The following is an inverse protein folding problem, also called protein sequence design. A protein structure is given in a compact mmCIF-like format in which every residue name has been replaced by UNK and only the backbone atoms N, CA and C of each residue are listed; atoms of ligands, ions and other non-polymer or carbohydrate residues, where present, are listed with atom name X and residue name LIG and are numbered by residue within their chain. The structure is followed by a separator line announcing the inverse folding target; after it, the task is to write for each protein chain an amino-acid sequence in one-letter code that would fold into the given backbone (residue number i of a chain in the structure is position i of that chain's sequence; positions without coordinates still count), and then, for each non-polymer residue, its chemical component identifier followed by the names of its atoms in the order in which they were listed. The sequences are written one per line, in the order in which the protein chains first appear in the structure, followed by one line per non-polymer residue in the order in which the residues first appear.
data_IF_148797052465
#
_entry.id   IF_148797052465
#
_cell.length_a   1.000
_cell.length_b   1.000
_cell.length_c   1.000
_cell.angle_alpha   90.00
_cell.angle_beta   90.00
_cell.angle_gamma   90.00
#
_symmetry.space_group_name_H-M   'P 1'
#
loop_
_entity.id
_entity.type
_entity.pdbx_description
1 polymer ?
#
# COMPACT_ATOMS: atom_id res chain seq x y z
N UNK A 1 16.14 -29.77 -15.61
CA UNK A 1 15.16 -29.22 -15.14
C UNK A 1 15.18 -27.53 -14.93
N UNK A 2 15.52 -26.36 -16.31
CA UNK A 2 14.98 -25.13 -16.17
C UNK A 2 13.82 -24.88 -16.69
N UNK A 3 12.94 -25.51 -17.38
CA UNK A 3 12.13 -24.96 -18.65
C UNK A 3 10.39 -24.78 -17.78
N UNK A 4 10.74 -25.19 -16.26
CA UNK A 4 9.18 -25.26 -15.69
C UNK A 4 9.13 -23.94 -14.83
N UNK A 5 10.53 -22.88 -14.56
CA UNK A 5 10.61 -21.91 -13.98
C UNK A 5 9.86 -20.75 -15.15
N UNK A 6 10.37 -21.09 -16.32
CA UNK A 6 10.09 -19.94 -17.35
C UNK A 6 8.79 -19.87 -17.37
N UNK A 7 8.06 -20.53 -17.81
CA UNK A 7 6.76 -20.95 -17.68
C UNK A 7 5.58 -20.45 -16.66
N UNK A 8 5.75 -20.49 -15.45
CA UNK A 8 4.76 -19.64 -14.18
C UNK A 8 5.19 -18.39 -14.05
N UNK A 9 6.48 -17.77 -14.25
CA UNK A 9 6.47 -16.37 -14.78
C UNK A 9 6.21 -15.81 -15.64
N UNK A 10 5.63 -15.92 -16.93
CA UNK A 10 5.25 -15.63 -17.83
C UNK A 10 4.13 -15.79 -17.59
N UNK A 11 3.00 -16.80 -16.99
CA UNK A 11 1.87 -17.03 -16.29
C UNK A 11 1.04 -16.20 -15.88
N UNK A 12 1.88 -15.73 -14.90
CA UNK A 12 1.48 -14.45 -13.46
C UNK A 12 1.72 -13.45 -14.44
N UNK A 13 2.07 -12.91 -14.75
CA UNK A 13 1.97 -11.46 -15.96
C UNK A 13 1.28 -10.94 -16.77
N UNK A 14 0.42 -12.46 -17.66
CA UNK A 14 -0.72 -12.70 -18.42
C UNK A 14 -1.94 -12.09 -17.41
N UNK A 15 -1.84 -12.81 -16.51
CA UNK A 15 -3.33 -12.72 -15.39
C UNK A 15 -3.40 -11.20 -14.96
N UNK A 16 -2.68 -10.27 -14.72
CA UNK A 16 -2.47 -9.45 -13.75
C UNK A 16 -2.55 -8.17 -15.16
N UNK A 17 -2.33 -8.41 -16.50
CA UNK A 17 -2.19 -7.20 -17.16
C UNK A 17 -3.61 -7.16 -17.47
N UNK A 18 -4.61 -8.19 -17.45
CA UNK A 18 -5.55 -8.16 -18.49
C UNK A 18 -6.79 -7.63 -17.77
N UNK A 19 -6.56 -7.14 -16.78
CA UNK A 19 -7.87 -6.27 -15.92
C UNK A 19 -7.43 -4.53 -15.34
N UNK A 20 -6.38 -4.45 -16.32
CA UNK A 20 -6.14 -2.50 -16.52
C UNK A 20 -6.48 -2.02 -17.79
N UNK A 21 -6.69 -2.49 -18.76
CA UNK A 21 -7.48 -1.97 -19.83
C UNK A 21 -8.01 -0.86 -20.34
N UNK A 22 -9.10 -0.93 -19.57
CA UNK A 22 -10.50 -0.44 -19.89
C UNK A 22 -10.74 1.03 -19.17
N UNK A 23 -9.93 1.78 -19.01
CA UNK A 23 -9.80 3.62 -18.52
C UNK A 23 -8.73 4.09 -19.53
N UNK A 24 -9.01 4.42 -20.93
CA UNK A 24 -7.74 5.38 -21.42
C UNK A 24 -9.28 5.78 -22.94
N UNK A 25 -8.86 6.62 -22.82
CA UNK A 25 -9.09 6.95 -24.84
C UNK A 25 -10.98 6.84 -25.41
N UNK A 26 -11.83 7.21 -25.20
CA UNK A 26 -11.83 7.73 -26.76
C UNK A 26 -12.84 9.25 -26.28
N UNK A 27 -12.81 10.13 -26.60
CA UNK A 27 -13.96 11.30 -27.13
C UNK A 27 -13.98 11.68 -28.63
N UNK A 28 -15.00 12.14 -29.07
CA UNK A 28 -15.85 12.43 -30.74
C UNK A 28 -15.67 11.69 -31.90
N UNK A 29 -16.61 11.35 -32.20
CA UNK A 29 -17.07 12.32 -33.21
C UNK A 29 -18.33 11.69 -33.43
N UNK A 30 -19.70 12.59 -34.31
CA UNK A 30 -20.75 12.78 -35.04
C UNK A 30 -20.98 11.75 -36.21
N UNK A 31 -21.96 11.03 -36.51
CA UNK A 31 -22.98 11.23 -37.20
C UNK A 31 -23.95 10.57 -37.01
N UNK A 32 -25.65 10.38 -37.14
CA UNK A 32 -26.69 9.80 -37.69
C UNK A 32 -26.86 9.21 -39.27
N UNK A 33 -27.94 8.90 -39.53
CA UNK A 33 -29.03 8.86 -39.51
C UNK A 33 -30.21 7.83 -39.64
N UNK A 34 -31.23 7.68 -38.77
CA UNK A 34 -32.49 7.30 -39.80
C UNK A 34 -32.93 5.90 -39.97
N UNK A 35 -33.61 5.22 -39.49
CA UNK A 35 -34.86 4.44 -39.79
C UNK A 35 -36.18 4.68 -38.78
N UNK A 36 -37.11 5.06 -38.78
CA UNK A 36 -38.42 4.89 -38.08
C UNK A 36 -39.06 3.73 -37.99
N UNK A 37 -39.88 3.13 -36.93
CA UNK A 37 -41.21 2.83 -37.07
C UNK A 37 -41.55 2.05 -36.44
N UNK A 38 -42.62 2.45 -35.47
CA UNK A 38 -43.97 1.17 -34.61
C UNK A 38 -43.69 -0.15 -34.37
N UNK A 39 -43.54 -0.12 -32.87
CA UNK A 39 -44.98 -0.74 -32.36
C UNK A 39 -45.24 -0.37 -31.40
N UNK A 40 -46.41 0.47 -30.94
CA UNK A 40 -47.28 0.38 -30.07
C UNK A 40 -48.38 -0.45 -29.60
N UNK A 41 -48.04 -0.66 -28.11
CA UNK A 41 -49.10 -1.79 -27.96
C UNK A 41 -48.75 -2.25 -26.54
N UNK A 42 -49.80 -1.33 -25.29
CA UNK A 42 -50.48 -2.43 -24.52
C UNK A 42 -49.62 -3.24 -23.71
N UNK A 43 -48.74 -1.97 -22.69
CA UNK A 43 -48.48 -2.03 -21.25
C UNK A 43 -48.96 -1.17 -20.29
N UNK A 44 -50.41 -0.95 -19.70
CA UNK A 44 -51.26 -0.14 -18.96
C UNK A 44 -51.73 -1.73 -18.00
N UNK A 45 -51.26 -1.43 -16.62
CA UNK A 45 -51.60 -2.16 -15.39
C UNK A 45 -50.58 -3.06 -14.72
N UNK A 46 -49.62 -2.78 -14.54
CA UNK A 46 -48.76 -3.51 -13.01
C UNK A 46 -47.72 -2.31 -12.14
N UNK A 47 -48.74 -1.57 -11.45
CA UNK A 47 -48.05 -0.01 -10.49
C UNK A 47 -48.63 -0.85 -9.22
N UNK A 48 -49.26 -1.68 -8.92
CA UNK A 48 -49.53 -1.68 -7.35
C UNK A 48 -48.57 -3.38 -6.81
N UNK A 49 -47.85 -3.01 -6.28
CA UNK A 49 -46.51 -4.37 -5.73
C UNK A 49 -45.02 -4.04 -5.60
N UNK A 50 -44.69 -2.44 -4.86
CA UNK A 50 -43.51 -2.07 -5.09
C UNK A 50 -43.09 -1.05 -3.60
N UNK A 51 -43.94 -1.64 -2.62
CA UNK A 51 -43.49 -0.59 -0.99
C UNK A 51 -43.45 -1.29 -0.21
N UNK A 52 -42.78 -2.62 -0.64
CA UNK A 52 -42.73 -4.19 0.62
C UNK A 52 -41.04 -4.30 1.39
N UNK A 53 -40.37 -3.37 1.18
CA UNK A 53 -39.76 -3.29 1.93
C UNK A 53 -38.38 -2.50 2.65
N UNK A 54 -39.30 -1.15 2.89
CA UNK A 54 -39.28 -0.18 3.80
C UNK A 54 -39.50 -0.15 4.87
N UNK A 55 -39.77 -1.42 5.50
CA UNK A 55 -40.46 -1.33 6.83
C UNK A 55 -39.78 -1.79 8.00
N UNK A 56 -39.26 -1.14 9.08
CA UNK A 56 -38.79 -0.70 10.13
C UNK A 56 -39.21 -1.96 11.17
N UNK A 57 -38.50 -2.91 11.95
CA UNK A 57 -39.24 -3.85 12.43
C UNK A 57 -40.14 -3.34 13.85
N UNK A 58 -40.07 -2.49 14.49
CA UNK A 58 -40.36 -1.55 15.47
C UNK A 58 -41.58 -0.37 15.14
N UNK A 59 -42.13 -0.54 13.91
CA UNK A 59 -43.17 0.58 13.80
C UNK A 59 -44.22 0.58 14.91
N UNK A 60 -44.55 -0.51 15.65
CA UNK A 60 -46.20 -0.15 16.10
C UNK A 60 -45.61 0.34 17.81
N UNK A 61 -44.03 -0.08 17.89
CA UNK A 61 -43.19 1.09 19.12
C UNK A 61 -43.33 2.25 19.20
N UNK A 62 -42.42 2.78 17.84
CA UNK A 62 -42.67 4.35 17.40
C UNK A 62 -43.81 5.01 16.75
N UNK A 63 -45.61 4.25 16.22
CA UNK A 63 -46.50 4.46 16.53
C UNK A 63 -46.73 4.84 17.85
N UNK A 64 -46.49 3.98 19.10
CA UNK A 64 -47.21 4.37 20.35
C UNK A 64 -46.37 5.37 20.64
N UNK A 65 -44.84 5.52 20.54
CA UNK A 65 -43.99 6.61 20.90
C UNK A 65 -44.62 7.83 20.68
N UNK A 66 -45.62 8.07 19.23
CA UNK A 66 -45.60 9.01 18.85
C UNK A 66 -47.20 9.24 19.25
N UNK A 67 -47.53 8.62 19.49
CA UNK A 67 -48.78 9.14 20.04
C UNK A 67 -48.47 9.86 21.97
N UNK A 68 -47.23 9.87 22.36
CA UNK A 68 -47.13 10.17 23.35
C UNK A 68 -46.43 11.50 23.39
N UNK A 69 -45.65 11.82 22.36
CA UNK A 69 -44.74 12.92 21.90
C UNK A 69 -45.91 13.99 21.56
N UNK A 70 -47.12 13.55 20.77
CA UNK A 70 -48.00 14.23 20.46
C UNK A 70 -48.64 15.24 21.36
N UNK A 71 -49.27 14.28 22.72
CA UNK A 71 -49.40 15.07 23.97
C UNK A 71 -48.53 15.76 25.06
N UNK A 72 -46.93 15.71 24.38
CA UNK A 72 -46.07 16.83 24.79
C UNK A 72 -45.89 17.69 24.05
N UNK A 73 -46.36 17.99 22.98
CA UNK A 73 -46.09 19.00 22.02
C UNK A 73 -47.11 19.95 21.96
N UNK A 74 -48.39 19.47 22.38
CA UNK A 74 -49.67 20.19 23.07
C UNK A 74 -50.48 20.76 21.74
N UNK A 75 -50.19 21.71 21.10
CA UNK A 75 -51.34 22.84 20.21
C UNK A 75 -50.62 23.64 19.58
N UNK A 76 -48.87 23.92 19.64
CA UNK A 76 -48.16 24.77 18.90
C UNK A 76 -47.40 23.90 18.21
N UNK A 77 -47.90 24.27 16.80
CA UNK A 77 -47.44 23.41 15.48
C UNK A 77 -46.31 24.28 15.35
N UNK A 78 -45.75 25.70 15.05
CA UNK A 78 -44.74 25.98 14.30
C UNK A 78 -43.62 25.84 15.40
N UNK A 79 -43.90 25.35 16.89
CA UNK A 79 -42.50 24.64 17.90
C UNK A 79 -42.54 23.45 17.46
N UNK A 80 -43.41 22.72 17.03
CA UNK A 80 -43.48 21.17 16.96
C UNK A 80 -42.56 20.75 15.51
N UNK A 81 -42.79 21.67 14.60
CA UNK A 81 -41.70 22.18 13.44
C UNK A 81 -40.58 22.26 14.09
N UNK A 82 -40.15 23.31 14.24
CA UNK A 82 -38.92 23.62 14.53
C UNK A 82 -38.39 22.39 15.34
N UNK A 83 -38.76 21.50 16.41
CA UNK A 83 -38.61 20.92 17.08
C UNK A 83 -37.87 19.68 16.06
N UNK A 84 -38.78 19.34 15.15
CA UNK A 84 -38.61 17.76 13.93
C UNK A 84 -37.59 18.57 13.17
N UNK A 85 -37.30 19.84 12.64
CA UNK A 85 -35.95 20.25 11.75
C UNK A 85 -34.93 19.81 12.95
N UNK A 86 -35.11 20.50 13.87
CA UNK A 86 -34.03 20.18 14.36
C UNK A 86 -33.23 18.62 14.95
N UNK A 87 -34.06 17.91 15.20
CA UNK A 87 -33.84 16.58 15.07
C UNK A 87 -33.61 15.77 13.47
N UNK A 88 -34.41 16.25 12.64
CA UNK A 88 -33.47 16.23 11.18
C UNK A 88 -32.00 16.30 11.33
N UNK A 89 -31.91 17.60 12.00
CA UNK A 89 -30.62 17.90 11.69
C UNK A 89 -29.37 17.05 12.75
N UNK A 90 -29.81 16.85 14.19
CA UNK A 90 -29.22 15.56 14.63
C UNK A 90 -29.38 14.24 13.70
N UNK A 91 -30.20 13.78 13.45
CA UNK A 91 -30.40 12.85 12.21
C UNK A 91 -28.93 12.76 11.74
N UNK A 92 -29.11 13.80 10.76
CA UNK A 92 -27.58 14.31 9.65
C UNK A 92 -26.52 13.94 10.29
N UNK A 93 -25.91 14.70 11.77
CA UNK A 93 -25.05 14.88 12.42
C UNK A 93 -24.82 13.78 12.76
N UNK A 94 -25.73 12.74 13.46
CA UNK A 94 -25.39 11.22 13.67
C UNK A 94 -25.37 10.62 12.57
N UNK A 95 -24.97 10.67 11.44
CA UNK A 95 -24.63 9.66 10.56
C UNK A 95 -25.98 8.82 9.67
N UNK A 96 -27.11 9.26 10.49
CA UNK A 96 -27.99 8.18 10.86
C UNK A 96 -28.28 7.66 9.15
N UNK A 97 -28.07 8.27 8.04
CA UNK A 97 -27.87 7.78 6.81
C UNK A 97 -27.16 6.46 6.70
N UNK A 98 -26.35 6.78 6.99
CA UNK A 98 -25.53 5.12 7.17
C UNK A 98 -25.68 4.10 7.82
N UNK A 99 -25.89 4.35 9.46
CA UNK A 99 -26.32 4.05 10.98
C UNK A 99 -27.84 3.46 10.79
N UNK A 100 -28.75 4.16 10.54
CA UNK A 100 -29.67 3.56 10.41
C UNK A 100 -30.76 4.11 9.02
N UNK A 101 -30.71 3.62 7.92
CA UNK A 101 -30.91 4.32 6.51
C UNK A 101 -32.60 3.96 6.13
N UNK A 102 -32.86 2.93 6.87
CA UNK A 102 -34.39 2.98 6.95
C UNK A 102 -35.55 3.79 7.64
N UNK A 103 -34.58 3.84 9.18
CA UNK A 103 -35.44 5.23 9.75
C UNK A 103 -35.12 6.53 8.99
N UNK A 104 -33.90 6.98 8.53
CA UNK A 104 -33.12 8.17 8.00
C UNK A 104 -34.56 8.51 6.77
N UNK A 105 -34.87 7.56 6.12
CA UNK A 105 -36.22 7.66 5.06
C UNK A 105 -37.15 7.65 5.51
N UNK A 106 -38.01 7.08 6.61
CA UNK A 106 -38.82 7.12 6.81
C UNK A 106 -39.00 9.36 7.68
N UNK A 107 -37.70 9.60 8.50
CA UNK A 107 -37.28 10.95 9.14
C UNK A 107 -37.70 11.64 7.93
N UNK A 108 -37.18 11.50 6.78
CA UNK A 108 -37.28 12.83 5.88
C UNK A 108 -38.59 12.84 4.89
N UNK A 109 -39.16 11.44 5.10
CA UNK A 109 -41.10 11.72 4.99
C UNK A 109 -42.01 12.10 5.36
N UNK A 110 -41.56 11.96 7.04
CA UNK A 110 -42.18 12.56 8.13
C UNK A 110 -42.01 13.90 8.23
N UNK A 111 -40.87 14.38 7.95
CA UNK A 111 -40.77 15.87 8.17
C UNK A 111 -41.21 16.78 6.56
N UNK A 112 -41.59 16.37 5.65
CA UNK A 112 -42.02 16.59 4.64
C UNK A 112 -43.21 16.44 4.93
N UNK A 113 -43.92 15.67 5.17
CA UNK A 113 -45.08 15.84 6.09
C UNK A 113 -45.67 16.79 7.02
N UNK A 114 -44.81 17.43 7.63
CA UNK A 114 -45.00 17.95 9.50
C UNK A 114 -44.71 19.63 8.13
N UNK A 115 -43.93 19.41 7.35
CA UNK A 115 -43.89 20.75 6.63
C UNK A 115 -45.09 21.59 5.48
N UNK A 116 -45.50 20.23 5.01
CA UNK A 116 -47.08 20.26 4.26
C UNK A 116 -47.95 20.67 4.80
N UNK A 117 -48.26 19.94 5.91
CA UNK A 117 -49.73 20.33 6.78
C UNK A 117 -49.32 21.45 6.99
N UNK A 118 -48.10 22.22 7.76
CA UNK A 118 -47.92 23.97 8.46
C UNK A 118 -48.54 24.41 7.07
N UNK A 119 -47.95 24.15 6.19
CA UNK A 119 -48.01 25.15 4.87
C UNK A 119 -49.55 25.43 4.85
N UNK A 120 -50.68 24.34 4.39
CA UNK A 120 -51.81 23.88 4.67
C UNK A 120 -52.84 24.41 5.72
N UNK A 121 -52.11 24.75 6.93
CA UNK A 121 -52.53 25.50 8.03
C UNK A 121 -53.87 24.32 8.84
N UNK A 122 -53.02 22.91 8.65
CA UNK A 122 -53.70 21.73 9.13
C UNK A 122 -52.45 21.63 10.29
N UNK A 123 -52.45 21.96 11.52
CA UNK A 123 -52.12 22.70 12.95
C UNK A 123 -51.86 21.09 13.09
N UNK A 124 -53.16 19.90 13.41
CA UNK A 124 -52.75 18.85 14.14
C UNK A 124 -52.38 18.01 12.69
N UNK A 125 -52.00 17.82 11.82
CA UNK A 125 -51.44 16.86 10.84
C UNK A 125 -50.12 17.25 10.98
N UNK A 126 -49.83 18.54 11.03
CA UNK A 126 -48.07 18.65 11.45
C UNK A 126 -47.24 18.70 12.75
N UNK A 127 -48.46 18.73 13.91
CA UNK A 127 -47.92 18.10 15.29
C UNK A 127 -47.51 16.65 14.97
N UNK A 128 -48.74 15.71 14.69
CA UNK A 128 -48.63 14.45 14.30
C UNK A 128 -47.29 13.96 13.60
N UNK A 129 -47.44 14.54 12.75
CA UNK A 129 -45.95 14.43 11.88
C UNK A 129 -44.53 15.00 12.22
N UNK A 130 -44.76 16.09 12.61
CA UNK A 130 -43.47 16.45 14.01
C UNK A 130 -43.39 15.63 14.64
N UNK A 131 -44.18 14.93 15.52
CA UNK A 131 -43.81 13.94 17.05
C UNK A 131 -43.41 12.70 16.39
N UNK A 132 -43.78 11.84 15.32
CA UNK A 132 -43.24 10.89 14.51
C UNK A 132 -42.25 10.85 13.54
N UNK A 133 -41.40 12.36 13.69
CA UNK A 133 -39.87 12.54 13.14
C UNK A 133 -39.24 12.17 14.66
N UNK A 134 -39.76 13.26 15.51
CA UNK A 134 -39.21 12.78 16.96
C UNK A 134 -39.19 11.33 17.21
N UNK A 135 -39.83 10.61 17.16
CA UNK A 135 -39.86 9.46 17.31
C UNK A 135 -39.02 8.19 16.80
N UNK A 136 -38.87 8.62 15.37
CA UNK A 136 -38.09 7.83 14.75
C UNK A 136 -36.50 8.02 15.28
N UNK A 137 -36.46 9.20 14.94
CA UNK A 137 -35.06 9.71 15.72
C UNK A 137 -34.68 8.74 16.91
N UNK A 138 -35.38 9.09 17.92
CA UNK A 138 -35.02 8.11 19.37
C UNK A 138 -35.21 6.81 18.46
N UNK A 139 -35.90 6.03 18.02
CA UNK A 139 -36.08 5.13 17.30
C UNK A 139 -34.99 4.28 16.59
N UNK A 140 -33.90 5.36 15.81
CA UNK A 140 -33.15 5.41 15.31
C UNK A 140 -31.54 5.04 15.87
N UNK A 141 -31.47 5.89 16.64
CA UNK A 141 -30.34 6.44 17.43
C UNK A 141 -30.34 5.11 18.22
N UNK A 142 -31.16 4.34 19.15
CA UNK A 142 -31.43 2.90 19.36
C UNK A 142 -30.65 2.32 18.22
N UNK A 143 -31.20 1.87 17.44
CA UNK A 143 -30.63 1.04 16.23
C UNK A 143 -29.45 1.29 15.84
N UNK A 144 -28.52 2.42 15.90
CA UNK A 144 -26.99 2.97 15.52
C UNK A 144 -26.52 2.15 16.97
N UNK A 145 -27.15 2.02 17.99
CA UNK A 145 -26.28 1.84 19.13
C UNK A 145 -26.48 -0.16 18.90
N UNK A 146 -27.55 -0.58 17.85
CA UNK A 146 -27.52 -1.92 18.39
C UNK A 146 -26.72 -2.74 17.08
N UNK A 147 -26.54 -1.70 15.69
CA UNK A 147 -26.18 -2.17 14.61
C UNK A 147 -24.39 -1.98 15.12
N UNK A 148 -24.41 -1.14 15.62
CA UNK A 148 -22.60 -1.29 16.15
C UNK A 148 -22.49 -2.17 16.80
N UNK A 149 -23.56 -2.80 18.26
CA UNK A 149 -23.09 -3.52 18.48
C UNK A 149 -23.05 -4.79 18.23
N UNK A 150 -24.08 -5.40 17.18
CA UNK A 150 -24.09 -6.63 16.50
C UNK A 150 -22.78 -6.65 15.05
N UNK A 151 -22.42 -5.42 14.72
CA UNK A 151 -21.43 -5.35 13.52
C UNK A 151 -20.21 -4.70 14.31
N UNK A 152 -20.16 -5.31 15.43
CA UNK A 152 -18.75 -4.86 15.97
C UNK A 152 -17.57 -5.08 15.53
N UNK A 153 -17.23 -6.16 14.93
CA UNK A 153 -15.84 -6.50 14.07
C UNK A 153 -16.06 -5.98 13.02
N UNK A 154 -16.91 -5.66 12.26
CA UNK A 154 -16.57 -4.59 10.83
C UNK A 154 -16.87 -3.22 10.98
N UNK A 155 -17.13 -3.05 12.14
CA UNK A 155 -16.81 -1.46 12.19
C UNK A 155 -15.62 -1.39 12.99
N UNK A 156 -14.73 -2.18 13.80
CA UNK A 156 -13.31 -2.38 13.52
C UNK A 156 -12.39 -2.34 12.68
N UNK A 157 -12.94 -2.92 11.53
CA UNK A 157 -12.13 -3.31 10.35
C UNK A 157 -12.18 -2.04 9.72
N UNK A 158 -13.85 -1.33 9.54
CA UNK A 158 -13.74 -0.11 9.12
C UNK A 158 -12.91 0.88 9.79
N UNK A 159 -12.71 0.78 11.12
CA UNK A 159 -11.69 2.47 11.42
C UNK A 159 -10.25 1.88 11.20
N UNK A 160 -10.47 0.56 10.71
CA UNK A 160 -8.76 0.48 10.31
C UNK A 160 -8.54 0.95 8.80
N UNK A 161 -9.25 0.38 8.17
CA UNK A 161 -9.55 1.19 6.26
C UNK A 161 -9.36 2.41 6.62
N UNK A 162 -10.12 3.18 7.20
CA UNK A 162 -10.32 4.48 7.24
C UNK A 162 -8.98 5.24 7.68
N UNK A 163 -8.25 4.55 8.54
CA UNK A 163 -6.71 4.61 9.01
C UNK A 163 -6.17 5.23 8.25
N UNK A 164 -5.75 3.60 7.61
CA UNK A 164 -5.02 3.72 6.37
C UNK A 164 -5.85 4.49 5.04
N UNK A 165 -6.46 5.22 4.88
CA UNK A 165 -6.96 6.31 3.67
C UNK A 165 -7.86 5.22 2.48
N UNK A 166 -8.16 4.17 3.01
CA UNK A 166 -8.41 3.38 1.67
C UNK A 166 -9.70 3.80 1.25
N UNK A 167 -10.61 4.67 1.64
CA UNK A 167 -11.30 5.62 0.96
C UNK A 167 -10.71 6.42 -0.18
N UNK A 168 -9.98 6.61 -0.02
CA UNK A 168 -8.75 7.42 -1.06
C UNK A 168 -8.17 6.66 -1.90
N UNK A 169 -7.54 5.74 -1.81
CA UNK A 169 -6.70 4.87 -1.82
C UNK A 169 -7.49 4.04 -3.17
N UNK A 170 -8.74 3.01 -2.66
CA UNK A 170 -9.13 1.99 -3.32
C UNK A 170 -10.86 2.74 -3.20
N UNK A 171 -10.73 3.68 -3.81
CA UNK A 171 -12.30 4.57 -3.98
C UNK A 171 -13.30 3.48 -4.07
N UNK A 172 -13.48 3.08 -5.30
CA UNK A 172 -14.72 2.26 -5.84
C UNK A 172 -14.81 0.62 -5.41
N UNK A 173 -13.87 0.09 -4.17
CA UNK A 173 -13.61 -0.88 -3.52
C UNK A 173 -14.82 -0.88 -2.27
N UNK A 174 -13.85 0.51 -1.74
CA UNK A 174 -14.57 0.71 -0.40
C UNK A 174 -15.65 1.45 -0.27
N UNK A 175 -16.38 2.10 -1.69
CA UNK A 175 -17.85 2.35 -1.52
C UNK A 175 -18.70 1.42 -1.97
N UNK A 176 -18.04 0.68 -2.89
CA UNK A 176 -18.80 -1.03 -2.62
C UNK A 176 -19.01 -1.67 -1.53
N UNK A 177 -18.12 -1.76 -0.20
CA UNK A 177 -18.25 -2.34 0.81
C UNK A 177 -18.64 -1.90 1.65
N UNK A 178 -18.43 -0.44 2.23
CA UNK A 178 -19.68 0.17 2.43
C UNK A 178 -20.90 0.70 2.28
N UNK A 179 -21.51 -0.33 0.88
CA UNK A 179 -22.27 -0.46 0.50
C UNK A 179 -23.09 -2.09 1.26
N UNK A 180 -22.04 -2.74 1.11
CA UNK A 180 -22.62 -3.83 1.99
C UNK A 180 -22.96 -3.82 3.13
N UNK A 181 -21.79 -3.12 3.92
CA UNK A 181 -22.24 -2.71 5.48
C UNK A 181 -23.61 -1.97 5.85
N UNK A 182 -23.97 -1.36 4.95
CA UNK A 182 -25.08 -0.56 4.23
C UNK A 182 -26.09 -1.36 4.92
N UNK A 183 -26.11 -2.61 3.88
CA UNK A 183 -26.99 -3.26 3.59
C UNK A 183 -27.18 -4.06 4.78
N UNK A 184 -26.77 -4.65 5.72
CA UNK A 184 -26.50 -5.15 7.05
C UNK A 184 -27.46 -4.95 7.92
N UNK A 185 -26.88 -3.32 8.30
CA UNK A 185 -27.51 -2.12 8.94
C UNK A 185 -28.94 -1.96 8.80
N UNK A 186 -29.10 -2.18 6.98
CA UNK A 186 -30.62 -2.17 6.85
C UNK A 186 -31.50 -3.45 7.72
N UNK A 187 -30.81 -4.63 7.57
CA UNK A 187 -31.51 -6.22 7.76
C UNK A 187 -31.96 -5.86 9.53
N UNK A 188 -31.16 -5.07 10.28
CA UNK A 188 -31.07 -5.17 11.28
C UNK A 188 -32.41 -4.06 11.97
N UNK A 189 -32.25 -3.05 11.02
CA UNK A 189 -33.43 -2.16 11.44
C UNK A 189 -34.72 -3.26 10.73
N UNK A 190 -34.76 -3.82 9.57
CA UNK A 190 -35.93 -4.74 9.59
C UNK A 190 -36.73 -5.85 10.27
N UNK A 191 -35.36 -5.76 11.60
CA UNK A 191 -35.49 -7.07 12.23
C UNK A 191 -34.99 -8.75 11.46
N UNK A 192 -34.49 -8.54 10.75
CA UNK A 192 -33.89 -9.77 10.13
C UNK A 192 -32.97 -10.13 10.29
N UNK A 193 -32.69 -9.90 11.97
CA UNK A 193 -31.31 -10.21 12.12
C UNK A 193 -30.60 -11.97 11.72
N UNK A 194 -31.62 -12.72 11.54
CA UNK A 194 -30.83 -14.21 10.91
C UNK A 194 -29.87 -13.91 9.61
N UNK A 195 -30.32 -13.07 9.31
CA UNK A 195 -29.93 -12.66 7.25
C UNK A 195 -28.35 -12.47 7.73
N UNK A 196 -28.42 -11.43 9.22
CA UNK A 196 -26.83 -10.40 9.44
C UNK A 196 -26.04 -11.43 9.78
N UNK A 197 -26.51 -12.65 10.05
CA UNK A 197 -25.05 -13.65 11.39
C UNK A 197 -24.55 -14.02 9.64
N UNK A 198 -24.98 -14.69 8.62
CA UNK A 198 -24.92 -15.69 7.70
C UNK A 198 -24.04 -14.39 6.96
N UNK A 199 -24.22 -13.19 6.95
CA UNK A 199 -23.80 -12.30 5.50
C UNK A 199 -22.66 -11.54 6.12
N UNK A 200 -23.04 -11.69 7.48
CA UNK A 200 -21.31 -10.66 7.90
C UNK A 200 -20.30 -11.14 7.79
N UNK A 201 -19.70 -12.67 7.83
CA UNK A 201 -18.71 -13.31 7.92
C UNK A 201 -17.99 -12.91 6.17
N UNK A 202 -19.26 -13.02 5.46
CA UNK A 202 -18.55 -12.57 4.02
C UNK A 202 -17.88 -11.22 3.96
N UNK A 203 -18.99 -10.26 4.60
CA UNK A 203 -18.79 -8.77 4.56
C UNK A 203 -17.46 -8.62 5.35
N UNK A 204 -16.76 -9.11 6.09
CA UNK A 204 -15.72 -8.70 6.80
C UNK A 204 -14.66 -9.45 5.89
N UNK A 205 -14.68 -10.84 5.78
CA UNK A 205 -13.40 -10.64 4.58
C UNK A 205 -13.47 -10.15 2.98
N UNK A 206 -14.35 -9.63 2.69
CA UNK A 206 -14.16 -8.84 1.90
C UNK A 206 -13.69 -7.09 2.65
N UNK A 207 -13.71 -6.82 3.59
CA UNK A 207 -13.08 -5.34 4.21
C UNK A 207 -11.67 -6.00 4.47
N UNK A 208 -11.72 -7.33 4.88
CA UNK A 208 -9.68 -7.43 4.96
C UNK A 208 -9.38 -7.49 4.07
N UNK A 209 -9.97 -7.72 2.98
CA UNK A 209 -9.15 -8.03 1.23
C UNK A 209 -8.67 -6.69 1.03
N UNK A 210 -9.67 -5.61 1.67
CA UNK A 210 -9.39 -3.96 0.76
C UNK A 210 -8.31 -3.63 1.56
N UNK A 211 -8.34 -3.95 2.73
CA UNK A 211 -7.39 -3.80 3.64
C UNK A 211 -5.91 -4.56 3.35
N UNK A 212 -5.45 -5.32 2.25
CA UNK A 212 -4.96 -5.91 1.90
C UNK A 212 -4.15 -5.74 0.81
N UNK A 213 -5.13 -5.24 0.11
CA UNK A 213 -5.05 -4.78 -1.50
C UNK A 213 -4.54 -2.86 -1.05
N UNK A 214 -4.90 -2.03 0.09
CA UNK A 214 -4.64 -1.67 -0.22
C UNK A 214 -3.54 -0.84 0.49
N UNK A 215 -2.91 -1.95 1.15
CA UNK A 215 -1.80 -2.05 1.78
C UNK A 215 -0.85 -2.29 0.53
N UNK A 216 -0.88 -3.30 0.07
CA UNK A 216 -0.16 -3.50 -1.57
C UNK A 216 -0.33 -2.58 -2.26
N UNK A 217 -1.03 -1.40 -2.91
CA UNK A 217 -1.15 -0.20 -3.63
C UNK A 217 -0.49 0.76 -3.16
N UNK A 218 -0.54 0.99 -2.09
CA UNK A 218 0.85 2.08 -1.27
C UNK A 218 2.30 1.85 -1.23
N UNK A 219 2.38 0.23 -0.52
CA UNK A 219 3.89 0.02 -0.16
C UNK A 219 4.71 -1.03 -1.59
N UNK A 220 4.11 -1.75 -2.22
CA UNK A 220 4.31 -2.96 -3.35
C UNK A 220 4.41 -2.04 -4.58
N UNK A 221 2.84 -1.38 -5.40
CA UNK A 221 2.61 -1.11 -6.25
C UNK A 221 3.71 -0.10 -6.92
N UNK A 222 4.68 1.11 -6.13
CA UNK A 222 4.93 1.87 -7.01
C UNK A 222 6.62 1.03 -7.23
N UNK A 223 6.85 0.30 -6.27
CA UNK A 223 8.27 -0.42 -6.85
C UNK A 223 7.89 -1.93 -7.80
N UNK A 224 6.91 -2.45 -7.61
CA UNK A 224 6.83 -3.21 -9.39
C UNK A 224 6.30 -2.14 -10.64
N UNK A 225 5.97 -1.03 -10.56
CA UNK A 225 5.42 -0.09 -11.44
C UNK A 225 7.02 0.67 -12.02
N UNK A 226 7.55 0.71 -10.96
CA UNK A 226 8.86 0.76 -11.37
C UNK A 226 10.25 0.07 -11.81
N UNK A 227 9.84 -1.20 -10.94
CA UNK A 227 10.45 -2.55 -12.61
C UNK A 227 10.40 -2.52 -13.20
N UNK A 228 8.69 -2.92 -13.76
CA UNK A 228 8.40 -2.87 -15.07
C UNK A 228 8.85 -1.63 -16.46
N UNK A 229 8.98 -0.45 -15.40
CA UNK A 229 9.67 0.36 -16.39
C UNK A 229 11.27 -0.03 -16.97
N UNK A 230 11.79 -0.38 -15.98
CA UNK A 230 13.26 -1.11 -15.99
C UNK A 230 13.14 -2.12 -17.14
N UNK A 231 12.36 -3.08 -16.69
CA UNK A 231 12.27 -4.30 -17.93
C UNK A 231 11.81 -3.35 -19.48
N UNK A 232 10.93 -2.72 -19.74
CA UNK A 232 10.73 -1.60 -21.01
C UNK A 232 11.63 -1.05 -21.57
N UNK A 233 12.71 -0.73 -20.59
CA UNK A 233 13.94 0.34 -20.96
C UNK A 233 15.02 -0.98 -21.38
N UNK A 234 14.93 -2.46 -21.20
CA UNK A 234 15.50 -3.58 -21.74
C UNK A 234 16.42 -3.39 -20.49
N UNK A 235 16.25 -3.38 -18.86
CA UNK A 235 17.34 -3.23 -18.04
C UNK A 235 17.44 -5.08 -17.87
N UNK A 236 17.13 -5.94 -18.37
CA UNK A 236 17.78 -6.90 -18.25
C UNK A 236 18.89 -7.45 -18.99
N UNK A 237 18.99 -6.59 -20.30
CA UNK A 237 20.25 -6.51 -21.12
C UNK A 237 21.63 -5.69 -20.27
N UNK A 238 21.32 -4.48 -19.93
CA UNK A 238 21.90 -3.62 -19.69
C UNK A 238 22.69 -3.62 -18.18
N UNK A 239 21.88 -4.48 -17.82
CA UNK A 239 22.57 -4.31 -16.15
C UNK A 239 21.26 -5.65 -15.75
N UNK A 240 21.82 -7.16 -16.22
CA UNK A 240 21.48 -8.13 -15.86
C UNK A 240 21.25 -8.94 -14.27
N UNK A 241 22.32 -8.39 -13.88
CA UNK A 241 22.88 -8.89 -12.49
C UNK A 241 21.60 -7.92 -11.17
N UNK A 242 22.15 -6.47 -11.69
CA UNK A 242 21.05 -5.82 -10.94
C UNK A 242 19.33 -5.49 -10.92
N UNK A 243 19.36 -5.87 -11.96
CA UNK A 243 17.74 -6.20 -12.81
C UNK A 243 16.81 -7.51 -12.02
N UNK A 244 17.89 -8.11 -12.16
CA UNK A 244 16.96 -9.90 -11.70
C UNK A 244 17.68 -9.88 -10.23
N UNK A 245 18.50 -8.88 -9.25
CA UNK A 245 18.41 -8.74 -8.27
C UNK A 245 17.02 -8.36 -7.65
N UNK A 246 16.56 -7.25 -8.48
CA UNK A 246 15.60 -6.23 -7.98
C UNK A 246 14.35 -6.93 -8.50
N UNK A 247 14.13 -7.66 -9.24
CA UNK A 247 12.57 -8.64 -9.73
C UNK A 247 12.57 -9.52 -8.30
N UNK A 248 13.74 -10.23 -7.80
CA UNK A 248 13.43 -10.98 -6.45
C UNK A 248 13.20 -10.40 -5.35
N UNK A 249 13.73 -9.19 -5.23
CA UNK A 249 13.57 -8.23 -4.18
C UNK A 249 11.90 -7.51 -4.30
N UNK A 250 11.32 -7.40 -5.45
CA UNK A 250 10.05 -6.67 -5.32
C UNK A 250 8.93 -7.77 -4.97
N UNK A 251 9.41 -9.17 -5.99
CA UNK A 251 8.56 -10.76 -5.29
C UNK A 251 8.75 -10.57 -3.79
N UNK A 252 9.61 -10.62 -3.31
CA UNK A 252 10.06 -11.09 -1.97
C UNK A 252 9.05 -9.82 -1.23
N UNK A 253 8.81 -8.71 -1.55
CA UNK A 253 8.40 -7.79 -0.91
C UNK A 253 6.56 -7.57 -1.00
N UNK A 254 6.40 -8.46 -2.14
CA UNK A 254 4.92 -8.49 -2.54
C UNK A 254 4.05 -9.97 -1.27
N UNK A 255 5.56 -10.70 -0.98
CA UNK A 255 4.85 -11.73 -0.03
C UNK A 255 5.08 -11.55 0.97
N UNK A 256 5.75 -10.69 1.43
CA UNK A 256 6.26 -10.19 2.97
C UNK A 256 4.95 -9.52 3.20
N UNK A 257 4.73 -8.69 2.35
CA UNK A 257 3.34 -7.37 2.69
C UNK A 257 2.04 -8.53 2.48
N UNK A 258 1.53 -9.55 2.24
CA UNK A 258 0.41 -10.35 1.57
C UNK A 258 -0.02 -11.35 3.01
N UNK A 259 1.76 -11.26 3.57
CA UNK A 259 1.35 -12.03 4.72
C UNK A 259 1.45 -11.09 5.96
N UNK A 260 2.00 -10.08 6.25
CA UNK A 260 1.74 -9.25 7.00
C UNK A 260 1.12 -7.72 6.89
N UNK A 261 0.52 -7.53 6.11
CA UNK A 261 -0.14 -6.10 5.99
C UNK A 261 -0.53 -5.74 7.14
N UNK A 262 -1.32 -6.06 7.82
CA UNK A 262 -1.49 -5.46 9.29
C UNK A 262 -0.47 -5.09 10.19
N UNK A 263 1.02 -5.38 10.07
CA UNK A 263 2.43 -4.75 10.49
C UNK A 263 2.56 -3.47 9.29
N UNK A 264 2.31 -2.33 9.64
CA UNK A 264 2.24 -1.06 8.80
C UNK A 264 3.46 -0.72 8.53
N UNK A 265 4.80 -0.73 10.02
CA UNK A 265 6.01 -0.24 9.53
C UNK A 265 6.76 -1.69 8.63
N UNK A 266 6.56 -2.69 9.09
CA UNK A 266 7.04 -4.08 7.83
C UNK A 266 6.64 -3.40 6.48
N UNK A 267 5.32 -3.29 6.57
CA UNK A 267 5.37 -3.09 5.01
C UNK A 267 5.74 -1.97 4.22
N UNK A 268 5.55 -0.61 5.46
CA UNK A 268 6.22 0.38 4.63
C UNK A 268 7.67 0.41 4.35
N UNK A 269 8.26 -0.01 5.14
CA UNK A 269 9.59 -0.22 4.97
C UNK A 269 10.36 -1.16 4.05
N UNK A 270 9.40 -2.44 3.88
CA UNK A 270 9.66 -3.67 3.17
C UNK A 270 9.01 -3.10 1.23
N UNK A 271 8.69 -2.16 1.55
CA UNK A 271 7.85 -1.05 0.19
C UNK A 271 9.03 -0.32 -0.38
N UNK A 272 9.59 0.30 0.71
CA UNK A 272 10.66 1.25 0.71
C UNK A 272 12.16 0.09 0.02
N UNK A 273 12.25 -0.47 0.29
CA UNK A 273 13.24 -1.56 0.30
C UNK A 273 13.20 -2.02 -1.47
N UNK A 274 12.31 -2.39 -1.56
CA UNK A 274 11.87 -2.73 -2.79
C UNK A 274 11.66 -1.78 -4.10
N UNK A 275 11.41 -0.31 -3.34
CA UNK A 275 11.50 0.36 -4.37
C UNK A 275 12.96 1.37 -5.02
N UNK A 276 13.51 1.35 -3.56
CA UNK A 276 14.95 1.21 -4.05
C UNK A 276 16.01 0.73 -4.92
N UNK A 277 15.18 -1.08 -4.68
CA UNK A 277 16.18 -2.06 -5.74
C UNK A 277 15.88 -1.73 -7.19
N UNK A 278 14.42 -1.80 -7.36
CA UNK A 278 13.50 -1.44 -8.87
C UNK A 278 14.16 -0.08 -9.45
N UNK A 279 14.38 1.24 -8.32
CA UNK A 279 14.87 2.43 -9.12
C UNK A 279 16.09 2.25 -9.11
N UNK A 280 17.27 1.49 -8.68
CA UNK A 280 18.75 0.98 -8.85
C UNK A 280 18.69 0.31 -10.48
N UNK A 281 18.03 -0.71 -10.41
CA UNK A 281 18.24 -1.71 -11.88
C UNK A 281 17.76 -0.44 -12.71
N UNK A 282 16.86 0.54 -12.62
CA UNK A 282 16.21 1.25 -13.73
C UNK A 282 17.80 2.02 -14.47
N UNK A 283 18.09 2.90 -13.42
CA UNK A 283 19.07 3.81 -13.74
C UNK A 283 20.41 3.09 -14.11
N UNK A 284 20.85 2.11 -13.16
CA UNK A 284 22.16 1.38 -13.39
C UNK A 284 22.23 0.44 -14.66
N UNK A 285 20.73 0.39 -15.22
CA UNK A 285 20.49 -0.22 -16.77
C UNK A 285 20.35 0.99 -17.57
N UNK A 286 20.38 2.10 -17.30
CA UNK A 286 19.92 3.56 -18.23
C UNK A 286 21.69 3.76 -18.33
N UNK A 287 22.39 3.84 -17.30
CA UNK A 287 24.01 4.63 -17.02
C UNK A 287 24.33 3.28 -17.65
N UNK A 288 24.52 1.56 -17.51
CA UNK A 288 25.19 0.96 -18.67
C UNK A 288 25.00 0.71 -19.62
N UNK A 289 23.73 0.73 -20.32
CA UNK A 289 23.51 1.42 -21.86
C UNK A 289 23.97 2.30 -22.35
N UNK A 290 24.14 3.61 -21.60
CA UNK A 290 25.24 4.89 -21.87
C UNK A 290 26.72 4.83 -22.19
N UNK A 291 27.07 3.98 -21.18
CA UNK A 291 28.68 3.44 -21.27
C UNK A 291 28.82 3.00 -22.15
N UNK A 292 27.93 1.80 -22.13
CA UNK A 292 28.65 0.46 -23.85
C UNK A 292 28.36 1.35 -25.17
N UNK A 293 27.93 2.45 -24.85
CA UNK A 293 27.64 3.16 -26.25
C UNK A 293 28.61 4.33 -26.63
N UNK A 294 30.08 4.56 -25.69
CA UNK A 294 30.95 5.70 -25.81
C UNK A 294 31.87 5.19 -26.98
N UNK A 295 32.34 6.45 -27.77
CA UNK A 295 33.60 5.90 -28.34
C UNK A 295 34.48 6.81 -27.86
N UNK A 296 36.08 6.64 -27.69
CA UNK A 296 36.94 6.97 -27.22
C UNK A 296 36.98 8.47 -26.66
N UNK A 297 36.21 9.47 -27.64
CA UNK A 297 36.45 11.01 -27.03
C UNK A 297 34.93 11.00 -26.05
N UNK A 298 33.95 10.44 -25.90
CA UNK A 298 33.08 10.39 -25.40
C UNK A 298 33.24 9.63 -23.71
N UNK A 299 34.01 8.50 -24.12
CA UNK A 299 34.52 7.72 -22.72
C UNK A 299 35.88 8.83 -22.38
N UNK A 300 36.65 9.72 -22.48
CA UNK A 300 37.75 10.67 -22.07
C UNK A 300 36.42 11.33 -21.33
N UNK A 301 36.05 12.06 -21.79
CA UNK A 301 34.97 13.36 -21.27
C UNK A 301 33.94 12.54 -19.91
N UNK A 302 33.28 11.59 -20.29
CA UNK A 302 32.78 10.84 -19.17
C UNK A 302 33.84 10.26 -17.96
N UNK A 303 35.25 10.05 -17.85
CA UNK A 303 36.16 9.43 -17.22
C UNK A 303 36.52 11.15 -16.36
N UNK A 304 36.85 12.22 -17.01
CA UNK A 304 36.98 13.98 -16.54
C UNK A 304 35.82 14.24 -15.96
N UNK A 305 34.29 13.99 -16.03
CA UNK A 305 33.52 14.24 -15.44
C UNK A 305 33.66 13.43 -13.87
N UNK A 306 33.57 12.11 -13.75
CA UNK A 306 33.91 11.35 -12.62
C UNK A 306 34.56 12.06 -11.98
N UNK A 307 36.19 12.47 -12.42
CA UNK A 307 36.74 12.74 -11.93
C UNK A 307 37.07 14.22 -11.22
N UNK A 308 36.28 14.94 -12.29
CA UNK A 308 35.61 16.34 -11.35
C UNK A 308 34.90 15.89 -10.31
N UNK A 309 33.59 14.94 -10.29
CA UNK A 309 32.72 14.61 -8.82
C UNK A 309 34.02 14.48 -8.05
N UNK A 310 34.79 13.54 -7.91
CA UNK A 310 35.34 12.88 -6.90
C UNK A 310 36.92 13.94 -6.78
N UNK A 311 37.07 14.79 -6.95
CA UNK A 311 37.95 16.18 -7.12
C UNK A 311 37.17 16.48 -6.53
N UNK A 312 35.98 17.34 -6.42
CA UNK A 312 35.02 18.03 -5.51
C UNK A 312 34.10 17.45 -4.47
N UNK A 313 34.27 16.04 -4.05
CA UNK A 313 34.36 15.17 -3.07
C UNK A 313 35.32 15.27 -1.85
N UNK A 314 36.75 15.22 -2.51
CA UNK A 314 37.68 15.58 -1.84
C UNK A 314 38.18 16.90 -1.95
N UNK A 315 37.92 18.01 -2.13
CA UNK A 315 37.67 19.06 -1.59
C UNK A 315 36.87 19.58 -0.58
N UNK A 316 35.86 19.04 -0.62
CA UNK A 316 34.52 19.37 0.45
C UNK A 316 35.23 18.43 1.59
N UNK A 317 35.41 17.47 1.51
CA UNK A 317 36.15 16.46 2.98
C UNK A 317 37.49 17.15 3.17
N UNK A 318 38.19 17.97 2.47
CA UNK A 318 39.35 18.45 2.77
C UNK A 318 40.65 17.44 2.97
N UNK A 319 40.38 16.48 2.00
CA UNK A 319 40.89 15.07 1.44
C UNK A 319 42.44 15.50 0.37
N UNK A 320 42.34 17.10 0.06
CA UNK A 320 43.37 17.85 -1.05
C UNK A 320 42.92 16.71 -2.22
N UNK A 321 43.84 17.42 -3.50
CA UNK A 321 44.18 17.10 -4.83
C UNK A 321 44.61 15.49 -5.20
N UNK A 322 43.53 14.97 -5.54
CA UNK A 322 43.96 12.68 -5.59
C UNK A 322 43.88 12.52 -7.10
N UNK A 323 43.25 13.91 -7.69
CA UNK A 323 43.48 13.48 -9.64
C UNK A 323 44.88 12.99 -10.28
N UNK A 324 45.86 12.76 -9.87
CA UNK A 324 47.03 11.84 -10.08
C UNK A 324 47.05 10.74 -9.91
N UNK A 325 45.75 10.12 -9.49
CA UNK A 325 45.19 8.31 -9.76
C UNK A 325 44.24 7.96 -10.26
N UNK A 326 44.41 6.57 -10.33
CA UNK A 326 43.19 5.88 -11.01
C UNK A 326 41.60 6.33 -10.15
N UNK A 327 40.43 6.58 -10.57
CA UNK A 327 39.30 7.16 -10.14
C UNK A 327 39.04 6.18 -9.11
N UNK A 328 39.28 4.72 -9.22
CA UNK A 328 38.81 3.66 -7.79
C UNK A 328 40.12 4.46 -6.42
N UNK A 329 41.38 4.39 -7.36
CA UNK A 329 42.08 4.87 -5.94
C UNK A 329 41.82 6.33 -5.54
N UNK A 330 41.52 7.25 -5.87
CA UNK A 330 40.73 8.30 -5.60
C UNK A 330 39.75 8.60 -4.67
N UNK A 331 38.68 7.08 -4.89
CA UNK A 331 37.72 6.86 -4.14
C UNK A 331 37.81 6.76 -3.12
N UNK A 332 38.86 5.50 -3.12
CA UNK A 332 39.50 4.67 -1.96
C UNK A 332 40.00 5.61 -0.70
N UNK A 333 41.06 6.37 -1.31
CA UNK A 333 41.69 7.55 -0.63
C UNK A 333 40.79 8.52 -0.29
N UNK A 334 39.78 8.64 -0.99
CA UNK A 334 38.68 9.72 -0.11
C UNK A 334 37.90 9.10 0.93
N UNK A 335 37.68 8.11 0.27
CA UNK A 335 36.97 6.80 1.44
C UNK A 335 37.37 6.91 2.93
N UNK A 336 38.60 6.67 3.28
CA UNK A 336 40.08 6.96 3.98
C UNK A 336 39.86 7.73 4.97
N UNK A 337 40.23 9.17 4.47
CA UNK A 337 39.80 10.05 4.86
C UNK A 337 38.86 10.33 5.73
N UNK A 338 37.55 10.14 4.81
CA UNK A 338 36.58 10.64 5.66
C UNK A 338 36.01 9.73 6.83
N UNK A 339 36.43 8.14 6.66
CA UNK A 339 36.88 7.78 7.84
C UNK A 339 37.78 7.80 9.28
N UNK A 340 38.27 8.78 8.71
CA UNK A 340 39.66 8.93 9.89
C UNK A 340 39.37 10.41 10.30
N UNK A 341 38.32 11.34 9.77
CA UNK A 341 37.83 11.99 10.25
C UNK A 341 36.32 11.70 11.14
N UNK A 342 36.23 11.28 10.56
CA UNK A 342 34.40 9.98 11.67
C UNK A 342 35.50 10.05 12.99
N UNK A 343 36.41 8.91 12.78
CA UNK A 343 36.90 8.22 13.81
C UNK A 343 37.32 9.21 15.11
N UNK A 344 38.30 10.74 14.12
CA UNK A 344 38.65 11.35 15.19
C UNK A 344 37.50 12.69 15.54
N UNK A 345 36.91 12.30 14.78
CA UNK A 345 35.42 13.51 15.48
C UNK A 345 34.39 12.63 17.11
N UNK A 346 34.61 11.18 16.48
CA UNK A 346 33.84 10.54 17.31
C UNK A 346 34.78 10.13 18.98
N UNK A 347 36.89 10.46 18.74
CA UNK A 347 37.56 10.51 19.53
C UNK A 347 37.15 11.99 20.27
N UNK A 348 36.92 13.19 19.74
CA UNK A 348 36.88 14.23 20.49
C UNK A 348 35.71 14.22 20.82
N UNK A 349 34.79 13.54 20.88
CA UNK A 349 33.29 13.57 21.03
C UNK A 349 33.37 13.19 22.64
N UNK A 350 34.27 11.53 22.60
CA UNK A 350 34.56 10.53 23.67
C UNK A 350 35.22 11.38 24.80
N UNK A 351 36.35 12.13 24.48
CA UNK A 351 37.35 13.05 25.08
C UNK A 351 36.27 14.10 25.63
N UNK A 352 35.57 14.77 25.57
CA UNK A 352 34.46 15.87 26.01
C UNK A 352 33.90 14.85 27.20
N UNK A 353 33.30 13.69 27.05
CA UNK A 353 32.24 12.99 27.95
C UNK A 353 33.23 12.08 28.80
N UNK A 354 34.15 12.75 29.67
CA UNK A 354 34.30 12.25 31.10
C UNK A 354 34.46 13.04 32.16
N UNK A 355 34.51 12.79 33.75
CA UNK A 355 33.80 13.42 34.63
C UNK A 355 34.42 14.48 35.68
N UNK A 356 33.93 15.46 35.98
CA UNK A 356 34.11 16.42 36.97
C UNK A 356 35.30 15.58 38.14
N UNK A 357 36.64 16.25 38.09
CA UNK A 357 37.58 16.33 38.88
C UNK A 357 36.81 16.42 40.61
N UNK A 358 36.72 15.15 41.36
CA UNK A 358 36.00 15.37 43.05
C UNK A 358 37.68 15.79 43.41
N UNK A 359 37.24 17.51 44.03
CA UNK A 359 38.29 18.02 44.76
C UNK A 359 38.55 17.12 46.18
N UNK A 360 39.72 17.10 46.66
CA UNK A 360 39.59 16.11 48.17
C UNK A 360 39.19 17.12 49.01
N UNK A 361 37.83 16.79 50.12
CA UNK A 361 37.86 17.52 51.50
C UNK A 361 38.82 16.50 52.37
N UNK A 362 39.96 17.21 52.85
CA UNK A 362 40.28 16.59 53.65
C UNK A 362 39.46 17.29 54.86
N UNK A 363 39.32 16.07 55.90
CA UNK A 363 39.01 16.12 57.08
C UNK A 363 39.42 15.13 58.27
N UNK A 364 39.96 15.36 58.96
CA UNK A 364 40.45 14.42 60.23
C UNK A 364 41.16 15.21 61.35
N UNK A 365 40.81 14.84 62.94
CA UNK A 365 40.00 14.12 63.83
C UNK A 365 39.24 14.30 64.78
N UNK A 366 38.31 13.92 65.44
CA UNK A 366 38.09 12.77 66.43
C UNK A 366 36.91 12.52 66.51
N UNK A 367 35.93 11.39 66.96
CA UNK A 367 36.10 10.26 67.82
C UNK A 367 35.31 9.05 67.79
N UNK A 368 35.88 7.98 67.83
CA UNK A 368 35.18 6.68 68.38
C UNK A 368 33.90 6.12 67.53
N UNK A 369 33.66 5.09 67.20
CA UNK A 369 33.88 3.70 67.35
C UNK A 369 33.99 2.60 66.70
N UNK A 370 35.04 1.78 66.53
CA UNK A 370 35.52 0.35 65.99
C UNK A 370 33.96 -0.54 66.64
N UNK A 371 33.85 -2.06 66.56
CA UNK A 371 34.46 -2.94 64.92
C UNK A 371 33.50 -3.72 64.21
N UNK A 372 34.24 -4.10 63.49
CA UNK A 372 33.55 -5.62 63.12
C UNK A 372 32.39 -5.24 61.47
N UNK A 373 32.60 -6.39 60.50
CA UNK A 373 33.33 -7.59 59.67
C UNK A 373 33.04 -7.46 58.59
N UNK A 374 33.93 -7.90 57.95
CA UNK A 374 33.26 -9.05 56.66
C UNK A 374 32.89 -8.24 55.33
N UNK A 375 33.16 -9.10 53.82
CA UNK A 375 33.81 -9.48 53.23
C UNK A 375 34.16 -9.15 51.51
N UNK A 376 35.65 -9.42 51.64
CA UNK A 376 35.87 -10.11 49.99
C UNK A 376 34.84 -9.81 48.90
N UNK A 377 35.06 -9.84 47.57
CA UNK A 377 36.53 -9.74 46.73
C UNK A 377 35.85 -10.13 45.34
N UNK A 378 36.70 -9.84 44.03
CA UNK A 378 36.86 -10.82 43.22
C UNK A 378 36.46 -9.78 41.83
N UNK A 379 37.42 -8.94 41.40
CA UNK A 379 38.29 -9.71 40.32
C UNK A 379 37.63 -9.52 38.51
N UNK A 380 38.06 -8.21 37.96
CA UNK A 380 38.82 -8.54 36.45
C UNK A 380 38.48 -8.81 35.52
N UNK A 381 38.15 -8.28 34.51
CA UNK A 381 38.73 -8.92 32.63
C UNK A 381 37.90 -9.22 32.23
N UNK A 382 36.96 -9.56 31.58
CA UNK A 382 37.05 -10.24 30.10
C UNK A 382 35.49 -9.68 28.71
N UNK A 383 36.57 -9.49 27.97
CA UNK A 383 35.40 -9.54 26.81
C UNK A 383 35.22 -8.44 26.52
N UNK A 384 35.16 -7.82 25.23
CA UNK A 384 34.91 -7.48 24.09
C UNK A 384 36.20 -7.51 22.71
N UNK A 385 37.13 -7.81 23.20
CA UNK A 385 38.17 -8.04 22.14
C UNK A 385 37.99 -9.35 20.91
N UNK A 386 36.76 -8.87 20.62
CA UNK A 386 35.67 -10.19 19.56
C UNK A 386 35.10 -9.53 18.39
N UNK A 387 35.25 -8.89 18.07
CA UNK A 387 34.29 -8.32 17.16
C UNK A 387 34.82 -7.70 15.22
N UNK A 388 36.08 -7.27 15.85
CA UNK A 388 36.92 -6.87 14.69
C UNK A 388 37.85 -7.54 13.93
N UNK A 389 37.92 -9.17 13.56
CA UNK A 389 38.72 -9.94 12.93
C UNK A 389 38.09 -10.99 12.55
N UNK A 390 36.67 -11.10 11.85
CA UNK A 390 35.57 -11.56 11.33
C UNK A 390 35.18 -11.44 10.14
N UNK A 391 35.37 -10.42 9.86
CA UNK A 391 34.82 -10.01 8.38
C UNK A 391 35.92 -9.37 7.65
N UNK A 392 37.21 -9.74 7.59
CA UNK A 392 38.21 -9.40 6.86
C UNK A 392 38.49 -10.59 5.88
N UNK A 393 38.60 -11.76 6.92
CA UNK A 393 38.84 -13.20 5.78
C UNK A 393 37.96 -13.91 5.42
N UNK A 394 36.57 -13.36 5.23
CA UNK A 394 35.38 -13.97 4.78
C UNK A 394 34.88 -13.86 3.28
N UNK A 395 35.81 -12.72 3.01
CA UNK A 395 35.67 -11.51 1.55
C UNK A 395 36.68 -12.03 0.42
N UNK A 396 37.99 -12.69 1.21
CA UNK A 396 39.15 -12.94 0.55
C UNK A 396 39.19 -14.06 -0.15
N UNK A 397 38.66 -15.16 0.30
CA UNK A 397 39.02 -16.69 0.09
C UNK A 397 38.45 -17.03 -1.07
N UNK A 398 36.87 -16.27 -0.91
CA UNK A 398 35.80 -17.19 -2.07
C UNK A 398 35.98 -16.59 -3.58
N UNK A 399 36.96 -15.84 -3.74
CA UNK A 399 37.17 -15.53 -4.89
C UNK A 399 38.09 -15.84 -5.92
N UNK A 400 39.17 -16.68 -4.75
CA UNK A 400 40.34 -17.36 -5.33
C UNK A 400 39.82 -18.64 -5.85
N UNK A 401 39.02 -19.26 -5.29
CA UNK A 401 38.78 -20.80 -5.80
C UNK A 401 37.43 -20.85 -7.05
N UNK A 402 37.66 -19.78 -7.62
CA UNK A 402 36.51 -19.90 -8.97
C UNK A 402 37.07 -19.34 -10.52
N UNK A 403 38.34 -19.21 -9.89
CA UNK A 403 39.19 -18.42 -11.23
C UNK A 403 40.13 -19.29 -11.09
N UNK A 404 40.43 -20.71 -10.71
CA UNK A 404 41.32 -21.68 -11.03
C UNK A 404 40.54 -22.74 -11.66
N UNK A 405 39.43 -23.07 -11.93
CA UNK A 405 39.02 -24.11 -12.23
C UNK A 405 38.55 -24.02 -13.91
N UNK A 406 38.88 -22.62 -14.32
CA UNK A 406 38.47 -22.64 -16.12
C UNK A 406 40.01 -22.66 -17.12
N UNK A 407 41.20 -22.44 -16.08
CA UNK A 407 42.65 -22.71 -17.18
C UNK A 407 43.07 -23.82 -17.01
N UNK A 408 42.55 -25.01 -17.38
CA UNK A 408 43.38 -26.20 -18.00
C UNK A 408 42.15 -27.07 -18.58
N UNK A 409 42.56 -27.03 -19.97
CA UNK A 409 42.43 -27.70 -21.35
C UNK A 409 42.22 -26.88 -22.40
N UNK A 410 43.10 -26.35 -23.32
CA UNK A 410 43.91 -26.49 -24.41
C UNK A 410 44.99 -26.92 -24.83
N UNK A 411 45.24 -28.16 -25.25
CA UNK A 411 45.89 -28.18 -26.32
C UNK A 411 45.69 -29.65 -27.30
N UNK A 412 46.17 -29.71 -28.36
CA UNK A 412 45.66 -30.31 -29.46
C UNK A 412 46.42 -31.72 -30.18
N UNK A 413 45.87 -32.27 -30.85
CA UNK A 413 46.15 -33.33 -31.82
C UNK A 413 46.21 -33.56 -33.20
N UNK A 414 46.10 -33.06 -34.22
CA UNK A 414 45.78 -33.55 -35.76
C UNK A 414 46.82 -34.47 -36.12
N UNK A 415 46.25 -35.50 -36.59
CA UNK A 415 46.88 -36.26 -38.11
C UNK A 415 45.46 -36.87 -38.17
N UNK A 416 45.99 -36.74 -40.16
CA UNK A 416 45.51 -36.92 -41.36
C UNK A 416 45.31 -38.11 -42.45
N UNK A 417 44.25 -37.95 -43.34
CA UNK A 417 43.87 -38.65 -44.70
C UNK A 417 42.76 -38.78 -45.25
N UNK A 418 42.46 -38.02 -45.90
CA UNK A 418 41.79 -38.33 -47.43
C UNK A 418 41.14 -39.46 -47.80
N UNK A 419 40.52 -39.32 -48.62
CA UNK A 419 39.93 -38.68 -49.72
C UNK A 419 38.37 -38.87 -50.11
N UNK A 420 38.05 -38.14 -51.71
CA UNK A 420 37.48 -38.26 -52.79
C UNK A 420 36.08 -38.25 -53.24
N UNK A 421 35.24 -37.25 -53.27
CA UNK A 421 34.36 -37.17 -54.13
C UNK A 421 33.97 -37.63 -54.92
N UNK A 422 32.47 -38.11 -56.31
CA UNK A 422 32.83 -37.27 -57.56
C UNK A 422 31.10 -36.43 -57.07
N UNK A 423 31.20 -35.17 -57.88
CA UNK A 423 29.45 -34.83 -58.33
C UNK A 423 29.71 -35.39 -59.66
N UNK A 424 28.69 -34.86 -61.01
CA UNK A 424 26.96 -34.53 -60.43
C UNK A 424 26.02 -34.87 -61.61
N UNK A 425 24.97 -34.46 -61.59
CA UNK A 425 24.10 -34.34 -62.90
C UNK A 425 22.63 -33.25 -62.82
N UNK A 426 22.52 -33.16 -63.55
CA UNK A 426 21.71 -31.74 -63.97
C UNK A 426 20.06 -31.92 -63.81
N UNK A 427 19.45 -30.86 -63.75
CA UNK A 427 18.31 -29.93 -64.29
C UNK A 427 17.21 -30.55 -65.11
N UNK A 428 16.03 -29.92 -65.12
CA UNK A 428 15.33 -29.09 -64.94
C UNK A 428 14.02 -29.02 -64.38
N UNK A 429 13.16 -28.40 -64.02
CA UNK A 429 11.74 -27.96 -64.21
C UNK A 429 11.15 -28.20 -65.41
N UNK A 430 9.66 -28.42 -65.51
CA UNK A 430 8.59 -27.21 -65.89
C UNK A 430 7.39 -27.39 -64.97
N UNK A 431 6.77 -26.32 -64.39
CA UNK A 431 5.87 -25.68 -65.26
C UNK A 431 4.33 -26.21 -64.80
N UNK A 432 3.66 -25.17 -64.76
CA UNK A 432 2.34 -24.35 -64.59
C UNK A 432 1.14 -24.97 -63.93
N UNK A 433 0.60 -23.76 -63.31
CA UNK A 433 -0.95 -23.63 -63.14
C UNK A 433 -2.23 -24.71 -62.92
N UNK A 434 -3.11 -24.02 -61.47
CA UNK A 434 -4.19 -24.50 -61.69
C UNK A 434 -4.88 -25.36 -60.45
N UNK A 435 -5.72 -24.71 -59.24
CA UNK A 435 -6.56 -23.98 -58.85
C UNK A 435 -6.54 -22.74 -57.40
#
# INVERSE_FOLDING_TARGET
MPALIIVMVQAFFYAYAARFQDYFMLRFSFNTPLLSHFVAGFIMLSLLGGCASQRIANEDSVSLATNEKVSQLGNDSERALSEAEAAFTTASNEDLTFYAPLHMEQIQQALKQARSHELAGDSRGCIESSARVLSLLDSALKNKARAQTALSPLFAQKTVLDEIKAGSVMSAQYQRDMKELRSLISLIEAGEGSKVIDRSAHVLKALQQLELDTMLRLHWQPASETLAKADDENAAKHAPATFSDAELQVENAAQIIRRHYQDRALAESTGKEALRAAQHALYIAREAKAITRLDSAQAEQAALEFEGYLHQLSETLNAGDMRNMALKDQTLAIIQHAEEQARKAAAKHNAQATPVVLQPVAENPMTAESPLEATSEKTSEKTSEKTSEKTSEKTSEKTSEVTQAITTEVTPDAETEAAAEPTPDQNPAPDNTQR
#
